data_IF_810088155047
#
_entry.id   IF_810088155047
#
_cell.length_a   1.000
_cell.length_b   1.000
_cell.length_c   1.000
_cell.angle_alpha   90.00
_cell.angle_beta   90.00
_cell.angle_gamma   90.00
#
_symmetry.space_group_name_H-M   'P 1'
#
loop_
_entity.id
_entity.type
_entity.pdbx_description
1 polymer ?
#
# COMPACT_ATOMS: atom_id res chain seq x y z
N UNK A 1 -9.48 64.60 -14.09
CA UNK A 1 -9.46 63.32 -12.56
C UNK A 1 -8.93 62.36 -13.16
N UNK A 2 -7.57 62.31 -12.65
CA UNK A 2 -6.73 60.88 -13.07
C UNK A 2 -7.00 60.14 -11.90
N UNK A 3 -7.23 58.74 -12.16
CA UNK A 3 -7.92 58.09 -11.56
C UNK A 3 -6.27 57.25 -10.42
N UNK A 4 -6.53 56.70 -9.48
CA UNK A 4 -5.09 56.28 -8.60
C UNK A 4 -5.03 54.85 -9.01
N UNK A 5 -4.52 54.31 -9.30
CA UNK A 5 -4.11 52.50 -10.02
C UNK A 5 -3.81 52.33 -8.51
N UNK A 6 -4.46 51.55 -7.60
CA UNK A 6 -4.37 50.98 -6.51
C UNK A 6 -2.98 49.42 -7.08
N UNK A 7 -1.82 49.75 -6.48
CA UNK A 7 -0.96 48.63 -6.69
C UNK A 7 -1.59 47.36 -6.19
N UNK A 8 -1.55 46.38 -7.18
CA UNK A 8 -1.53 44.73 -6.44
C UNK A 8 -0.45 44.54 -5.38
N UNK A 9 0.00 43.83 -4.23
CA UNK A 9 0.51 43.57 -3.28
C UNK A 9 1.60 42.46 -3.58
N UNK A 10 2.72 42.43 -3.76
CA UNK A 10 3.77 41.53 -3.96
C UNK A 10 3.43 39.94 -3.46
N UNK A 11 3.46 39.03 -4.53
CA UNK A 11 3.66 37.66 -4.13
C UNK A 11 4.05 36.97 -2.36
N UNK A 12 4.87 38.15 -2.23
CA UNK A 12 5.92 37.76 -0.73
C UNK A 12 4.95 38.27 0.30
N UNK A 13 4.79 39.38 0.14
CA UNK A 13 3.80 40.04 1.04
C UNK A 13 2.23 39.25 1.40
N UNK A 14 1.31 38.80 0.27
CA UNK A 14 0.67 37.94 0.05
C UNK A 14 0.82 36.74 0.88
N UNK A 15 1.75 36.34 1.16
CA UNK A 15 2.22 34.90 1.88
C UNK A 15 2.27 35.57 3.31
N UNK A 16 3.03 36.73 3.60
CA UNK A 16 3.35 36.95 4.73
C UNK A 16 1.77 37.38 5.53
N UNK A 17 0.49 38.03 4.56
CA UNK A 17 -0.72 38.37 4.70
C UNK A 17 -1.26 37.00 5.67
N UNK A 18 -1.42 35.99 4.92
CA UNK A 18 -2.02 34.95 5.02
C UNK A 18 -1.77 33.82 6.27
N UNK A 19 -0.06 34.08 6.36
CA UNK A 19 0.95 33.58 7.83
C UNK A 19 0.15 34.02 9.31
N UNK A 20 0.54 35.71 8.65
CA UNK A 20 -0.51 36.61 10.13
C UNK A 20 -1.91 35.99 10.47
N UNK A 21 -2.42 36.12 9.61
CA UNK A 21 -3.90 36.00 9.75
C UNK A 21 -3.61 34.31 10.13
N UNK A 22 -3.40 33.01 9.97
CA UNK A 22 -2.89 31.81 10.23
C UNK A 22 -2.57 32.22 11.92
N UNK A 23 -1.73 32.29 12.23
CA UNK A 23 -1.14 32.88 13.45
C UNK A 23 -2.11 33.11 14.53
N UNK A 24 -2.85 34.13 13.79
CA UNK A 24 -3.65 34.66 14.83
C UNK A 24 -5.22 33.95 15.02
N UNK A 25 -5.46 33.08 14.10
CA UNK A 25 -6.13 32.35 14.13
C UNK A 25 -6.39 30.68 14.52
N UNK A 26 -5.13 30.58 14.83
CA UNK A 26 -4.53 29.71 16.05
C UNK A 26 -4.40 29.71 17.48
N UNK A 27 -3.94 31.24 17.07
CA UNK A 27 -4.09 31.92 18.61
C UNK A 27 -4.98 31.69 19.41
N UNK A 28 -6.45 32.14 18.31
CA UNK A 28 -7.61 32.69 18.62
C UNK A 28 -8.38 31.26 19.16
N UNK A 29 -7.95 30.19 18.45
CA UNK A 29 -8.37 28.88 18.68
C UNK A 29 -8.08 28.50 19.97
N UNK A 30 -6.87 28.52 20.34
CA UNK A 30 -6.04 28.36 21.26
C UNK A 30 -6.54 29.05 22.60
N UNK A 31 -6.64 30.06 22.38
CA UNK A 31 -7.55 30.54 23.78
C UNK A 31 -8.78 30.86 23.87
N UNK A 32 -9.79 30.26 22.58
CA UNK A 32 -10.76 29.67 23.06
C UNK A 32 -11.26 28.17 23.90
N UNK A 33 -10.08 27.71 23.56
CA UNK A 33 -9.79 26.04 23.68
C UNK A 33 -9.44 26.28 25.33
N UNK A 34 -8.75 27.78 25.80
CA UNK A 34 -8.38 27.60 27.47
C UNK A 34 -9.61 28.15 27.81
N UNK A 35 -9.94 29.07 27.26
CA UNK A 35 -11.87 29.46 28.22
C UNK A 35 -12.45 28.43 27.95
N UNK A 36 -12.79 27.70 27.43
CA UNK A 36 -13.76 26.27 27.10
C UNK A 36 -12.79 25.33 28.39
N UNK A 37 -11.81 25.39 28.96
CA UNK A 37 -11.68 24.73 29.82
C UNK A 37 -12.18 24.87 31.26
N UNK A 38 -13.00 24.25 32.22
CA UNK A 38 -13.74 24.48 33.38
C UNK A 38 -12.53 24.31 34.21
N UNK A 39 -12.38 24.84 34.81
CA UNK A 39 -11.19 25.57 35.69
C UNK A 39 -10.50 23.88 36.96
N UNK A 40 -12.15 23.39 37.10
CA UNK A 40 -12.06 22.22 37.91
C UNK A 40 -11.53 20.96 37.50
N UNK A 41 -10.76 20.62 37.10
CA UNK A 41 -10.57 19.13 36.75
C UNK A 41 -9.61 18.37 38.60
N UNK A 42 -11.03 18.25 39.32
CA UNK A 42 -11.37 17.27 40.39
C UNK A 42 -10.94 16.25 40.50
N UNK A 43 -9.81 15.84 40.95
CA UNK A 43 -9.71 14.05 40.86
C UNK A 43 -10.31 13.58 42.07
N UNK A 44 -11.40 12.92 41.95
CA UNK A 44 -12.21 12.53 42.94
C UNK A 44 -11.86 11.20 42.92
N UNK A 45 -11.40 10.11 43.64
CA UNK A 45 -10.89 8.84 44.08
C UNK A 45 -12.05 8.12 44.77
N UNK A 46 -13.19 8.23 44.53
CA UNK A 46 -13.89 7.58 45.41
C UNK A 46 -15.89 8.12 45.50
N UNK A 47 -16.74 7.49 44.57
CA UNK A 47 -17.69 8.50 44.26
C UNK A 47 -18.65 7.47 45.43
N UNK A 48 -19.07 8.16 46.84
CA UNK A 48 -20.12 7.95 47.52
C UNK A 48 -21.51 8.72 47.56
N UNK A 49 -21.61 9.65 46.40
CA UNK A 49 -22.74 10.24 46.74
C UNK A 49 -22.89 10.65 45.04
N UNK A 50 -24.55 10.94 44.37
CA UNK A 50 -24.78 10.66 43.29
C UNK A 50 -24.45 11.95 43.13
N UNK A 51 -24.26 13.29 43.55
CA UNK A 51 -23.82 14.13 42.68
C UNK A 51 -21.93 14.67 42.84
N UNK A 52 -21.52 13.30 43.05
CA UNK A 52 -20.09 13.15 42.83
C UNK A 52 -20.07 12.27 41.50
N UNK A 53 -20.78 11.29 41.01
CA UNK A 53 -20.87 11.20 39.66
C UNK A 53 -21.28 11.47 38.93
N UNK A 54 -22.18 12.52 38.90
CA UNK A 54 -22.45 13.28 37.85
C UNK A 54 -21.44 14.51 37.26
N UNK A 55 -20.72 15.10 38.39
CA UNK A 55 -19.46 15.97 37.76
C UNK A 55 -18.04 15.13 37.20
N UNK A 56 -18.43 14.24 37.51
CA UNK A 56 -17.58 12.72 36.82
C UNK A 56 -17.90 12.18 35.17
N UNK A 57 -19.44 12.36 35.02
CA UNK A 57 -20.35 12.29 33.78
C UNK A 57 -19.44 13.60 32.89
N UNK A 58 -19.93 14.69 33.37
CA UNK A 58 -19.54 16.29 32.80
C UNK A 58 -18.24 16.19 32.25
N UNK A 59 -17.15 15.89 33.40
CA UNK A 59 -15.70 15.72 33.05
C UNK A 59 -15.44 14.79 31.75
N UNK A 60 -16.20 13.61 32.09
CA UNK A 60 -15.60 12.60 31.10
C UNK A 60 -16.48 12.39 29.97
N UNK A 61 -17.84 13.54 29.99
CA UNK A 61 -18.51 14.13 28.43
C UNK A 61 -17.80 15.05 28.15
N UNK A 62 -17.28 16.24 28.84
CA UNK A 62 -16.14 17.13 28.07
C UNK A 62 -14.49 16.41 27.52
N UNK A 63 -14.22 16.03 28.00
CA UNK A 63 -13.04 15.34 27.35
C UNK A 63 -13.27 14.09 26.44
N UNK A 64 -14.87 13.66 26.26
CA UNK A 64 -15.11 12.65 25.63
C UNK A 64 -15.52 13.96 23.81
N UNK A 65 -15.26 15.78 23.73
CA UNK A 65 -16.48 15.99 23.33
C UNK A 65 -15.16 17.02 22.79
N UNK A 66 -13.72 17.33 23.45
CA UNK A 66 -12.55 17.61 23.65
C UNK A 66 -11.64 16.77 23.05
N UNK A 67 -11.80 14.68 22.71
CA UNK A 67 -11.36 14.28 22.17
C UNK A 67 -12.28 14.08 20.75
N UNK A 68 -13.23 13.96 20.62
CA UNK A 68 -13.75 13.80 18.99
C UNK A 68 -13.83 15.64 18.33
N UNK A 69 -13.63 16.57 19.21
CA UNK A 69 -13.64 17.52 18.44
C UNK A 69 -11.74 17.66 17.99
N UNK A 70 -10.53 17.08 18.99
CA UNK A 70 -9.49 17.01 18.26
C UNK A 70 -9.23 15.71 17.06
N UNK A 71 -10.05 14.67 17.36
CA UNK A 71 -10.44 13.94 16.38
C UNK A 71 -10.53 14.38 14.46
N UNK A 72 -11.63 15.26 14.99
CA UNK A 72 -11.92 16.45 14.14
C UNK A 72 -11.08 17.39 13.43
N UNK A 73 -10.68 17.53 14.19
CA UNK A 73 -9.27 18.83 13.95
C UNK A 73 -8.10 18.00 13.59
N UNK A 74 -7.69 16.73 14.18
CA UNK A 74 -6.93 15.51 13.16
C UNK A 74 -7.02 15.38 12.26
N UNK A 75 -8.45 15.12 11.68
CA UNK A 75 -9.52 14.71 10.38
C UNK A 75 -9.26 15.88 9.32
N UNK A 76 -9.61 16.69 9.83
CA UNK A 76 -9.23 18.24 8.76
C UNK A 76 -7.99 18.36 8.67
N UNK A 77 -7.10 18.27 9.60
CA UNK A 77 -5.60 18.42 9.48
C UNK A 77 -4.72 17.14 8.64
N UNK A 78 -5.45 16.28 8.80
CA UNK A 78 -4.65 14.92 7.62
C UNK A 78 -5.27 15.13 6.11
N UNK A 79 -6.25 15.54 6.00
CA UNK A 79 -7.36 16.17 4.83
C UNK A 79 -5.78 17.04 3.84
N UNK A 80 -5.14 18.24 4.93
CA UNK A 80 -3.95 19.08 4.50
C UNK A 80 -2.51 18.19 4.23
N UNK A 81 -2.80 17.28 4.78
CA UNK A 81 -1.34 16.21 4.60
C UNK A 81 -1.51 15.57 3.36
N UNK A 82 -1.09 15.83 2.17
CA UNK A 82 -1.08 14.97 0.70
C UNK A 82 -0.68 13.59 0.59
N UNK A 83 -0.08 12.57 2.05
CA UNK A 83 0.47 11.63 1.90
C UNK A 83 -0.95 11.41 2.82
N UNK A 84 -1.00 11.73 4.07
CA UNK A 84 -2.40 10.84 4.90
C UNK A 84 -3.67 10.94 3.95
N UNK A 85 -4.11 11.75 3.69
CA UNK A 85 -5.44 12.06 2.67
C UNK A 85 -5.87 11.27 1.79
N UNK A 86 -5.06 10.74 1.04
CA UNK A 86 -4.62 9.48 0.00
C UNK A 86 -5.03 8.59 0.32
N UNK A 87 -4.70 7.83 1.24
CA UNK A 87 -4.44 6.81 1.79
C UNK A 87 -5.73 6.52 2.64
N UNK A 88 -6.53 7.61 3.22
CA UNK A 88 -7.46 7.60 3.83
C UNK A 88 -8.63 7.76 3.00
N UNK A 89 -8.67 7.76 2.06
CA UNK A 89 -9.43 7.89 0.77
C UNK A 89 -9.63 6.81 -0.32
N UNK A 90 -8.54 6.28 -0.09
CA UNK A 90 -8.36 4.65 -0.80
C UNK A 90 -8.75 3.70 0.13
N UNK A 91 -8.59 3.65 1.36
CA UNK A 91 -8.98 2.87 2.53
C UNK A 91 -10.69 2.35 2.38
N UNK A 92 -11.07 4.19 2.43
CA UNK A 92 -12.36 3.97 2.32
C UNK A 92 -13.11 3.71 0.88
N UNK A 93 -12.90 4.16 -0.06
CA UNK A 93 -13.28 3.20 -1.38
C UNK A 93 -13.67 1.80 -1.15
N UNK A 94 -12.03 1.21 -0.77
CA UNK A 94 -12.00 -0.09 -0.10
C UNK A 94 -13.40 -0.63 0.34
N UNK A 95 -13.41 0.18 1.54
CA UNK A 95 -14.31 -0.71 2.13
C UNK A 95 -15.96 -0.36 2.05
N UNK A 96 -16.01 0.54 1.15
CA UNK A 96 -17.10 1.14 0.80
C UNK A 96 -18.18 1.37 2.16
N UNK A 97 -17.14 1.62 2.96
CA UNK A 97 -17.44 2.75 4.39
C UNK A 97 -17.17 3.35 4.57
N UNK A 98 -17.39 4.84 5.51
CA UNK A 98 -16.63 5.92 5.71
C UNK A 98 -15.85 5.27 7.10
N UNK A 99 -14.55 5.04 7.06
CA UNK A 99 -13.82 4.59 8.17
C UNK A 99 -14.05 5.03 9.37
N UNK A 100 -14.56 6.18 9.67
CA UNK A 100 -14.45 7.52 10.57
C UNK A 100 -16.07 7.05 11.64
N UNK A 101 -17.16 6.75 10.34
CA UNK A 101 -18.41 6.69 10.91
C UNK A 101 -19.23 5.70 10.56
N UNK A 102 -18.73 4.65 9.74
CA UNK A 102 -19.37 3.71 9.50
C UNK A 102 -20.08 3.11 8.56
N UNK A 103 -20.76 4.56 7.81
CA UNK A 103 -21.97 4.81 7.15
C UNK A 103 -20.97 4.09 5.40
N UNK A 104 -22.11 3.73 4.87
CA UNK A 104 -21.95 3.06 3.60
C UNK A 104 -21.83 4.35 2.55
N UNK A 105 -20.19 4.63 1.77
CA UNK A 105 -20.10 5.21 0.91
C UNK A 105 -21.12 5.34 -0.29
N UNK A 106 -21.45 6.21 -1.00
CA UNK A 106 -21.84 6.44 -2.03
C UNK A 106 -20.93 6.43 -3.27
N UNK A 107 -21.16 5.60 -4.36
CA UNK A 107 -20.68 5.17 -5.43
C UNK A 107 -19.45 6.27 -6.19
N UNK A 108 -19.80 7.27 -6.02
CA UNK A 108 -19.32 8.66 -6.79
C UNK A 108 -17.95 9.21 -5.48
N UNK A 109 -18.35 8.92 -4.32
CA UNK A 109 -17.63 9.38 -3.61
C UNK A 109 -15.90 8.32 -2.82
N UNK A 110 -16.72 7.05 -3.54
CA UNK A 110 -16.19 6.43 -3.84
C UNK A 110 -14.90 6.16 -5.11
N UNK A 111 -15.37 6.21 -6.08
CA UNK A 111 -14.94 6.38 -7.36
C UNK A 111 -13.75 7.72 -7.07
N UNK A 112 -14.12 9.20 -6.53
CA UNK A 112 -13.24 10.34 -6.06
C UNK A 112 -12.11 10.05 -5.04
N UNK A 113 -12.33 9.04 -4.68
CA UNK A 113 -11.16 8.34 -3.24
C UNK A 113 -9.74 7.37 -3.96
N UNK A 114 -10.87 6.87 -5.09
CA UNK A 114 -9.51 6.12 -5.97
C UNK A 114 -8.61 7.11 -6.77
N UNK A 115 -9.47 8.14 -7.66
CA UNK A 115 -8.81 9.25 -8.43
C UNK A 115 -7.48 9.81 -8.32
N UNK A 116 -8.40 10.17 -6.91
CA UNK A 116 -6.82 11.60 -6.26
C UNK A 116 -6.86 12.50 -6.99
N UNK A 117 -6.50 13.39 -6.75
CA UNK A 117 -6.39 14.84 -7.06
C UNK A 117 -5.67 15.00 -8.55
N UNK A 118 -5.20 14.30 -8.61
CA UNK A 118 -4.32 13.94 -9.93
C UNK A 118 -4.90 13.48 -11.11
N UNK A 119 -6.14 12.51 -10.96
CA UNK A 119 -7.12 11.98 -11.76
C UNK A 119 -8.13 13.55 -12.30
N UNK A 120 -8.28 14.35 -12.44
CA UNK A 120 -9.21 15.25 -12.36
C UNK A 120 -8.44 16.12 -14.31
N UNK A 121 -7.30 16.05 -14.21
CA UNK A 121 -6.56 17.04 -15.10
C UNK A 121 -6.01 16.40 -16.88
N UNK A 122 -6.20 15.05 -16.95
CA UNK A 122 -5.93 14.50 -18.00
C UNK A 122 -6.46 13.52 -18.22
N UNK A 123 -7.52 13.37 -19.51
CA UNK A 123 -7.98 12.45 -20.46
C UNK A 123 -8.78 10.93 -19.89
N UNK A 124 -9.55 11.85 -19.18
CA UNK A 124 -10.08 11.07 -18.02
C UNK A 124 -10.95 9.59 -18.70
N UNK A 125 -10.86 9.14 -19.32
CA UNK A 125 -11.90 7.90 -20.03
C UNK A 125 -10.98 6.83 -20.53
N UNK A 126 -9.75 6.49 -20.91
CA UNK A 126 -8.99 6.14 -21.47
C UNK A 126 -8.09 5.23 -20.58
N UNK A 127 -7.53 6.34 -19.62
CA UNK A 127 -6.98 6.06 -18.50
C UNK A 127 -7.34 6.06 -17.25
N UNK A 128 -8.85 5.85 -17.13
CA UNK A 128 -9.19 5.51 -15.89
C UNK A 128 -10.16 3.84 -16.51
N UNK A 129 -10.17 3.74 -17.47
CA UNK A 129 -10.45 1.96 -17.70
C UNK A 129 -9.35 1.58 -17.71
N UNK A 130 -7.66 1.74 -18.01
CA UNK A 130 -6.74 1.27 -17.96
C UNK A 130 -6.69 0.87 -16.43
N UNK A 131 -6.52 2.15 -15.50
CA UNK A 131 -6.72 2.18 -14.08
C UNK A 131 -7.57 1.47 -13.22
N UNK A 132 -8.62 1.32 -13.88
CA UNK A 132 -9.70 0.71 -13.29
C UNK A 132 -9.50 -0.89 -13.27
N UNK A 133 -8.86 -1.33 -14.51
CA UNK A 133 -9.08 -2.57 -14.90
C UNK A 133 -7.38 -3.30 -14.39
N UNK A 134 -6.51 -2.64 -14.34
CA UNK A 134 -5.72 -3.13 -13.67
C UNK A 134 -5.62 -3.15 -11.78
N UNK A 135 -6.08 -2.21 -11.72
CA UNK A 135 -6.83 -2.30 -9.99
C UNK A 135 -7.41 -3.13 -9.94
N UNK A 136 -8.79 -3.84 -10.95
CA UNK A 136 -9.21 -4.69 -10.52
C UNK A 136 -8.38 -5.97 -10.10
N UNK A 137 -7.89 -6.31 -11.57
CA UNK A 137 -6.84 -7.52 -11.70
C UNK A 137 -5.79 -7.61 -10.18
N UNK A 138 -5.20 -6.36 -10.36
CA UNK A 138 -4.42 -6.62 -8.38
C UNK A 138 -5.38 -7.02 -7.23
N UNK A 139 -6.72 -6.41 -6.80
CA UNK A 139 -7.39 -7.04 -6.20
C UNK A 139 -7.77 -8.78 -6.05
N UNK A 140 -8.35 -9.34 -7.06
CA UNK A 140 -8.61 -10.30 -8.00
C UNK A 140 -7.46 -11.18 -7.35
N UNK A 141 -6.15 -10.36 -7.78
CA UNK A 141 -4.80 -11.14 -7.26
C UNK A 141 -4.38 -11.28 -5.73
N UNK A 142 -5.16 -10.55 -4.95
CA UNK A 142 -5.19 -10.54 -3.86
C UNK A 142 -5.79 -11.39 -3.26
N UNK A 143 -6.97 -11.51 -3.32
CA UNK A 143 -8.31 -12.66 -2.75
C UNK A 143 -7.64 -13.79 -2.87
N UNK A 144 -7.17 -14.05 -4.24
CA UNK A 144 -6.99 -15.33 -4.20
C UNK A 144 -4.92 -15.86 -3.92
N UNK A 145 -4.81 -14.88 -3.75
CA UNK A 145 -3.38 -15.20 -2.69
C UNK A 145 -3.79 -15.81 -1.49
N UNK A 146 -4.46 -15.10 -0.63
CA UNK A 146 -5.39 -15.08 0.39
C UNK A 146 -6.12 -16.62 0.71
N UNK A 147 -6.78 -16.80 -0.40
CA UNK A 147 -7.63 -18.54 -0.54
C UNK A 147 -6.85 -19.37 -1.14
N UNK A 148 -5.25 -19.12 -1.30
CA UNK A 148 -4.00 -20.05 -2.11
C UNK A 148 -3.82 -20.45 -0.67
N UNK A 149 -3.66 -19.78 0.20
CA UNK A 149 -2.77 -19.76 2.02
C UNK A 149 -3.83 -20.47 2.58
N UNK A 150 -4.88 -20.29 2.73
CA UNK A 150 -5.96 -20.89 3.09
C UNK A 150 -5.76 -22.65 3.11
N UNK A 151 -5.79 -22.64 1.78
CA UNK A 151 -6.06 -24.60 0.96
C UNK A 151 -5.19 -24.57 1.36
N UNK A 152 -3.32 -24.43 1.68
CA UNK A 152 -2.67 -25.31 2.10
C UNK A 152 -2.58 -24.39 3.26
N UNK A 153 -2.98 -24.31 4.26
CA UNK A 153 -3.06 -24.03 5.69
C UNK A 153 -1.17 -23.23 5.70
N UNK A 154 -1.21 -22.27 4.90
CA UNK A 154 -0.42 -21.28 5.08
C UNK A 154 -0.82 -20.18 6.46
N UNK A 155 0.09 -19.54 7.55
CA UNK A 155 -0.25 -18.21 7.74
C UNK A 155 -0.90 -17.53 7.06
N UNK A 156 -1.54 -16.60 7.75
CA UNK A 156 -2.13 -15.30 7.24
C UNK A 156 -1.05 -14.49 6.80
N UNK A 157 -0.93 -13.45 6.04
CA UNK A 157 0.35 -12.69 5.78
C UNK A 157 0.26 -11.44 6.47
N UNK A 158 1.40 -11.06 7.42
CA UNK A 158 1.61 -10.10 8.15
C UNK A 158 2.93 -9.09 7.75
N UNK A 159 2.58 -8.01 7.66
CA UNK A 159 3.79 -7.51 7.77
C UNK A 159 4.59 -7.23 9.09
N UNK A 160 4.18 -7.27 10.22
CA UNK A 160 4.30 -7.21 11.58
C UNK A 160 5.56 -8.76 11.85
N UNK A 161 4.87 -9.98 11.40
CA UNK A 161 5.52 -11.22 11.46
C UNK A 161 6.22 -11.70 10.46
N UNK A 162 7.19 -11.36 10.24
CA UNK A 162 8.26 -12.20 9.66
C UNK A 162 8.05 -13.61 8.82
N UNK A 163 7.20 -14.27 10.26
CA UNK A 163 6.86 -15.99 9.85
C UNK A 163 6.04 -16.06 8.94
N UNK A 164 5.05 -15.27 8.43
CA UNK A 164 4.66 -15.28 7.70
C UNK A 164 4.77 -15.74 6.11
N UNK A 165 6.11 -15.65 5.85
CA UNK A 165 6.51 -15.80 4.39
C UNK A 165 5.70 -15.06 3.57
N UNK A 166 5.87 -15.19 1.97
CA UNK A 166 5.15 -14.51 0.88
C UNK A 166 5.38 -15.55 -0.24
N UNK A 167 3.90 -14.65 -0.84
CA UNK A 167 3.04 -15.70 -1.73
C UNK A 167 3.58 -14.60 -3.32
N UNK A 168 4.14 -15.07 -4.22
CA UNK A 168 3.40 -14.48 -5.22
C UNK A 168 2.23 -14.90 -6.29
N UNK A 169 1.86 -14.29 -7.28
CA UNK A 169 0.92 -15.29 -8.02
C UNK A 169 1.35 -14.36 -9.79
N UNK A 170 1.26 -15.36 -10.59
CA UNK A 170 1.35 -14.41 -11.99
C UNK A 170 -0.20 -15.17 -12.88
N UNK A 171 -0.52 -14.86 -14.06
CA UNK A 171 -2.00 -15.44 -14.14
C UNK A 171 -1.08 -15.27 -16.13
N UNK A 172 -1.26 -16.64 -16.32
CA UNK A 172 -0.82 -17.01 -18.12
C UNK A 172 -1.77 -17.67 -18.64
N UNK A 173 -2.43 -17.49 -19.67
CA UNK A 173 -3.54 -18.35 -20.56
C UNK A 173 -4.43 -18.45 -19.41
N UNK A 174 -5.31 -17.85 -18.74
CA UNK A 174 -5.91 -18.18 -17.55
C UNK A 174 -5.63 -18.70 -16.77
N UNK A 175 -4.63 -19.44 -16.68
CA UNK A 175 -4.22 -20.01 -15.22
C UNK A 175 -3.31 -19.38 -14.23
N UNK A 176 -3.77 -19.50 -13.09
CA UNK A 176 -3.17 -18.93 -12.04
C UNK A 176 -2.09 -19.70 -11.60
N UNK A 177 -0.71 -19.11 -11.78
CA UNK A 177 0.57 -20.56 -11.07
C UNK A 177 0.85 -18.99 -9.88
N UNK A 178 1.30 -19.83 -8.43
CA UNK A 178 1.66 -19.53 -7.00
C UNK A 178 3.18 -19.58 -7.19
N UNK A 179 3.52 -18.80 -6.45
CA UNK A 179 5.51 -19.12 -6.07
C UNK A 179 5.13 -18.49 -4.60
N UNK A 180 6.04 -19.34 -4.16
CA UNK A 180 6.32 -19.43 -2.36
C UNK A 180 7.59 -19.04 -2.26
N UNK A 181 8.10 -18.39 -0.95
CA UNK A 181 9.13 -18.22 -0.58
C UNK A 181 9.88 -19.17 -0.24
N UNK A 182 11.32 -19.70 0.20
CA UNK A 182 11.22 -21.38 0.69
C UNK A 182 10.87 -21.37 1.91
N UNK A 183 11.20 -20.22 3.04
CA UNK A 183 10.78 -20.47 4.53
C UNK A 183 9.10 -21.21 4.34
N UNK A 184 8.51 -20.77 3.68
CA UNK A 184 7.32 -21.34 3.47
C UNK A 184 6.69 -22.95 3.38
N UNK A 185 7.83 -23.83 2.35
CA UNK A 185 7.59 -24.92 2.44
C UNK A 185 9.07 -25.42 2.53
N UNK A 186 9.39 -25.11 3.26
CA UNK A 186 10.95 -25.95 4.18
C UNK A 186 10.04 -27.73 5.04
N UNK A 187 9.58 -27.38 5.64
CA UNK A 187 9.13 -28.77 6.14
C UNK A 187 7.29 -29.17 5.28
N UNK A 188 7.58 -28.72 4.19
CA UNK A 188 6.68 -29.95 3.24
C UNK A 188 6.74 -30.49 2.31
N UNK A 189 6.00 -31.51 1.76
CA UNK A 189 6.49 -32.65 1.06
C UNK A 189 6.87 -32.05 -0.80
N UNK A 190 7.19 -30.94 -0.62
CA UNK A 190 7.20 -30.30 -1.94
C UNK A 190 8.60 -29.37 -2.12
N UNK A 191 8.63 -29.64 -0.84
CA UNK A 191 10.68 -29.04 -0.42
C UNK A 191 11.35 -29.39 -1.26
N UNK A 192 11.94 -30.63 -1.73
CA UNK A 192 13.17 -31.52 -2.38
C UNK A 192 12.84 -30.52 -3.62
N UNK A 193 11.39 -31.22 -4.11
CA UNK A 193 11.29 -30.81 -5.98
C UNK A 193 11.40 -29.11 -5.99
N UNK A 194 11.07 -28.33 -5.01
CA UNK A 194 10.97 -26.71 -5.42
C UNK A 194 13.00 -26.31 -5.26
N UNK A 195 13.14 -26.77 -4.36
CA UNK A 195 15.17 -26.62 -4.03
C UNK A 195 15.27 -27.13 -5.39
N UNK A 196 14.99 -28.69 -5.92
CA UNK A 196 16.01 -28.49 -6.94
C UNK A 196 15.73 -27.76 -8.20
N UNK A 197 14.47 -27.18 -8.44
CA UNK A 197 13.97 -26.29 -9.63
C UNK A 197 14.59 -25.05 -9.10
N UNK A 198 15.17 -24.54 -8.07
CA UNK A 198 15.82 -23.31 -7.71
C UNK A 198 17.35 -23.67 -7.94
N UNK A 199 17.70 -24.57 -7.64
CA UNK A 199 18.93 -24.49 -7.54
C UNK A 199 19.16 -25.03 -9.35
N UNK A 200 18.35 -26.07 -9.81
CA UNK A 200 19.23 -25.95 -11.89
C UNK A 200 18.47 -24.45 -12.34
N UNK A 201 17.39 -23.35 -11.79
CA UNK A 201 17.52 -22.23 -12.70
C UNK A 201 18.43 -21.24 -12.19
N UNK A 202 19.35 -21.77 -10.61
CA UNK A 202 20.42 -20.96 -10.37
C UNK A 202 21.87 -21.40 -11.22
N UNK A 203 21.71 -21.81 -12.16
CA UNK A 203 22.82 -22.51 -13.32
C UNK A 203 22.28 -22.12 -14.84
N UNK A 204 21.40 -21.90 -14.90
CA UNK A 204 20.77 -21.58 -15.95
C UNK A 204 20.49 -19.74 -16.17
N UNK A 205 20.74 -19.25 -15.28
CA UNK A 205 20.22 -17.79 -15.28
C UNK A 205 21.81 -17.08 -15.32
N UNK A 206 21.61 -16.23 -15.87
CA UNK A 206 23.20 -15.22 -16.76
C UNK A 206 23.12 -14.28 -15.67
N UNK A 207 23.46 -14.17 -14.41
CA UNK A 207 22.91 -13.26 -13.26
C UNK A 207 23.65 -11.97 -13.62
N UNK A 208 23.09 -10.79 -13.12
CA UNK A 208 23.15 -9.26 -14.10
C UNK A 208 22.75 -8.72 -12.66
N UNK A 209 24.02 -7.10 -12.36
CA UNK A 209 24.98 -7.39 -12.40
C UNK A 209 26.01 -8.72 -12.44
N UNK A 210 26.84 -8.52 -13.36
CA UNK A 210 27.90 -9.82 -13.00
C UNK A 210 28.20 -10.12 -11.78
N UNK A 211 27.93 -11.18 -11.33
CA UNK A 211 28.69 -11.18 -9.36
C UNK A 211 30.20 -11.54 -10.43
N UNK A 212 31.00 -11.10 -9.33
CA UNK A 212 32.48 -10.83 -9.47
C UNK A 212 32.63 -12.73 -9.47
N UNK A 213 31.85 -13.41 -9.13
CA UNK A 213 31.97 -15.19 -9.29
C UNK A 213 31.03 -15.54 -9.78
N UNK A 214 30.70 -16.23 -10.42
CA UNK A 214 29.24 -17.07 -10.88
C UNK A 214 28.39 -17.65 -9.78
N UNK A 215 27.54 -17.66 -8.73
CA UNK A 215 26.73 -17.61 -7.77
C UNK A 215 26.39 -19.22 -7.46
N UNK A 216 27.81 -19.96 -6.52
CA UNK A 216 27.71 -20.98 -6.49
C UNK A 216 26.38 -21.66 -5.61
N UNK A 217 25.61 -21.40 -4.62
CA UNK A 217 24.45 -21.62 -3.87
C UNK A 217 23.44 -20.36 -3.88
N UNK A 218 22.19 -20.78 -3.27
CA UNK A 218 21.41 -20.22 -3.59
C UNK A 218 21.01 -18.54 -2.64
N UNK A 219 22.25 -18.46 -1.71
CA UNK A 219 22.51 -17.68 -1.06
C UNK A 219 23.40 -16.36 -1.81
N UNK A 220 23.69 -16.75 -3.16
CA UNK A 220 24.55 -15.84 -4.00
C UNK A 220 23.66 -15.71 -4.85
N UNK A 221 22.25 -15.65 -5.22
CA UNK A 221 21.16 -15.72 -5.73
C UNK A 221 19.82 -15.63 -5.10
N UNK A 222 19.47 -14.97 -3.75
CA UNK A 222 18.89 -15.30 -2.95
C UNK A 222 17.39 -14.87 -3.66
N UNK A 223 17.06 -13.89 -4.79
CA UNK A 223 16.02 -13.65 -5.01
C UNK A 223 15.37 -15.15 -6.02
N UNK A 224 16.10 -15.78 -5.94
CA UNK A 224 15.52 -17.56 -6.79
C UNK A 224 14.77 -18.25 -5.52
N UNK A 225 15.39 -17.74 -4.08
CA UNK A 225 14.71 -18.16 -2.98
C UNK A 225 13.23 -17.59 -2.56
N UNK A 226 12.76 -16.28 -3.29
CA UNK A 226 11.28 -15.61 -2.95
C UNK A 226 10.37 -16.17 -3.88
N UNK A 227 9.54 -15.93 -3.57
CA UNK A 227 8.10 -16.11 -3.99
C UNK A 227 8.27 -15.69 -5.58
N UNK A 228 8.68 -14.22 -5.80
CA UNK A 228 8.25 -13.97 -7.07
C UNK A 228 9.15 -14.82 -8.42
N UNK A 229 10.09 -15.19 -8.19
CA UNK A 229 10.98 -15.62 -8.76
C UNK A 229 10.29 -16.93 -9.23
N UNK A 230 10.09 -17.96 -7.90
CA UNK A 230 9.80 -19.51 -7.81
C UNK A 230 8.41 -19.22 -8.84
N UNK A 231 7.53 -17.61 -8.57
CA UNK A 231 5.94 -18.09 -9.48
C UNK A 231 6.30 -18.02 -11.08
N UNK A 232 7.15 -16.89 -11.37
CA UNK A 232 8.11 -16.94 -12.91
C UNK A 232 8.50 -18.27 -13.08
N UNK A 233 9.40 -18.82 -12.76
CA UNK A 233 10.17 -20.02 -12.78
C UNK A 233 8.78 -21.53 -13.17
N UNK A 234 8.14 -21.26 -11.93
CA UNK A 234 7.04 -22.40 -12.69
C UNK A 234 6.11 -22.02 -13.65
N UNK A 235 5.95 -20.88 -13.96
CA UNK A 235 5.17 -20.28 -14.80
C UNK A 235 5.53 -20.65 -16.19
N UNK A 236 7.08 -20.72 -16.36
CA UNK A 236 8.01 -20.93 -17.50
C UNK A 236 7.84 -22.49 -17.66
N UNK A 237 7.91 -22.99 -16.82
CA UNK A 237 8.22 -24.70 -16.89
C UNK A 237 7.61 -24.96 -17.58
N UNK A 238 5.64 -24.35 -16.83
CA UNK A 238 4.53 -25.11 -16.95
C UNK A 238 4.22 -24.32 -18.58
N UNK A 239 4.76 -23.21 -18.85
CA UNK A 239 5.12 -23.15 -20.50
C UNK A 239 5.10 -23.89 -21.77
N UNK A 240 6.39 -24.31 -21.20
CA UNK A 240 7.17 -24.87 -21.73
C UNK A 240 7.23 -26.47 -22.05
N UNK A 241 6.83 -27.17 -21.03
CA UNK A 241 6.43 -28.30 -21.50
C UNK A 241 4.83 -28.51 -22.15
N UNK A 242 3.92 -26.95 -22.24
CA UNK A 242 2.70 -27.41 -23.17
C UNK A 242 3.42 -26.75 -24.37
N UNK A 243 4.67 -26.56 -24.62
CA UNK A 243 5.44 -26.62 -25.85
C UNK A 243 5.12 -24.66 -26.37
N UNK A 244 4.30 -23.83 -25.44
CA UNK A 244 4.55 -22.13 -25.12
C UNK A 244 5.38 -21.38 -24.82
N UNK A 245 5.17 -20.07 -25.02
CA UNK A 245 6.16 -19.33 -24.82
C UNK A 245 5.22 -18.38 -23.32
N UNK A 246 6.28 -17.95 -22.41
CA UNK A 246 5.65 -16.41 -21.47
C UNK A 246 5.06 -15.19 -22.78
N UNK A 247 4.64 -14.68 -22.03
CA UNK A 247 3.87 -13.42 -22.54
C UNK A 247 5.11 -12.42 -22.54
N UNK A 248 5.45 -11.52 -23.42
CA UNK A 248 6.64 -10.36 -22.95
C UNK A 248 6.70 -9.47 -22.36
N UNK A 249 5.04 -8.62 -21.92
CA UNK A 249 5.03 -8.47 -20.76
C UNK A 249 4.03 -8.93 -19.84
N UNK A 250 4.12 -9.26 -18.29
CA UNK A 250 3.78 -10.27 -17.67
C UNK A 250 3.13 -9.15 -16.66
N UNK A 251 2.00 -9.73 -15.68
CA UNK A 251 1.61 -9.03 -14.25
C UNK A 251 1.71 -9.61 -13.59
N UNK A 252 2.37 -9.33 -12.15
CA UNK A 252 2.57 -10.46 -10.97
C UNK A 252 1.57 -9.54 -9.71
N UNK A 253 0.80 -10.58 -8.87
CA UNK A 253 0.50 -9.91 -7.30
C UNK A 253 1.56 -10.66 -6.23
N UNK A 254 1.66 -9.72 -5.61
CA UNK A 254 2.63 -9.99 -4.43
C UNK A 254 1.95 -9.80 -2.93
N UNK A 255 1.83 -10.55 -2.05
CA UNK A 255 0.97 -10.15 -0.73
C UNK A 255 2.06 -9.51 -0.20
N UNK A 256 3.57 -9.37 -0.24
CA UNK A 256 4.72 -8.33 0.49
C UNK A 256 4.98 -7.44 -0.78
N UNK A 257 5.63 -6.01 -0.15
CA UNK A 257 6.92 -5.45 -0.83
C UNK A 257 8.20 -5.78 -1.59
N UNK A 258 7.87 -6.08 -2.72
CA UNK A 258 9.29 -6.44 -3.42
C UNK A 258 10.50 -6.26 -2.86
N UNK A 259 11.57 -7.09 -2.54
CA UNK A 259 12.79 -6.42 -1.67
C UNK A 259 13.51 -5.97 -2.76
N UNK A 260 14.61 -5.25 -2.76
CA UNK A 260 15.61 -4.79 -3.19
C UNK A 260 16.51 -5.76 -3.76
N UNK A 261 16.65 -7.09 -3.38
CA UNK A 261 17.24 -8.33 -4.21
C UNK A 261 16.61 -9.04 -5.43
N UNK A 262 15.57 -8.72 -5.18
CA UNK A 262 14.05 -8.74 -6.52
C UNK A 262 14.47 -8.21 -7.26
N UNK A 263 14.12 -6.76 -6.59
CA UNK A 263 14.33 -5.71 -7.58
C UNK A 263 15.88 -6.13 -8.75
N UNK A 264 17.13 -5.96 -7.96
CA UNK A 264 18.26 -5.76 -8.57
C UNK A 264 18.22 -7.17 -9.35
N UNK A 265 17.99 -8.58 -8.58
CA UNK A 265 18.80 -9.39 -9.84
C UNK A 265 17.45 -10.30 -10.27
N UNK A 266 16.28 -9.79 -10.36
CA UNK A 266 14.93 -9.92 -11.45
C UNK A 266 15.11 -9.54 -12.74
N UNK A 267 15.77 -8.36 -13.29
CA UNK A 267 16.35 -8.44 -14.74
C UNK A 267 16.89 -9.55 -15.64
N UNK A 268 17.57 -9.77 -14.81
CA UNK A 268 18.63 -11.09 -15.39
C UNK A 268 17.71 -12.03 -15.71
N UNK A 269 16.66 -12.70 -14.69
CA UNK A 269 15.72 -13.85 -15.03
C UNK A 269 14.71 -13.59 -15.87
N UNK A 270 14.30 -12.01 -16.02
CA UNK A 270 13.15 -11.81 -16.76
C UNK A 270 13.81 -12.23 -18.32
N UNK A 271 15.28 -12.09 -18.37
CA UNK A 271 15.76 -12.07 -19.87
C UNK A 271 16.08 -13.29 -20.64
N UNK A 272 16.50 -14.32 -19.58
CA UNK A 272 16.44 -15.60 -19.90
C UNK A 272 14.80 -16.26 -19.98
N UNK A 273 13.53 -16.00 -19.22
CA UNK A 273 12.76 -16.12 -19.31
C UNK A 273 12.12 -15.93 -21.05
N UNK A 274 12.53 -14.63 -21.35
CA UNK A 274 11.92 -14.07 -22.50
C UNK A 274 11.06 -13.17 -22.38
N UNK A 275 10.90 -12.74 -21.18
CA UNK A 275 9.97 -11.40 -21.02
C UNK A 275 10.89 -9.93 -20.98
N UNK A 276 9.96 -8.90 -21.28
CA UNK A 276 10.62 -7.68 -21.47
C UNK A 276 9.93 -6.91 -20.33
N UNK A 277 8.82 -7.01 -19.71
CA UNK A 277 8.49 -5.92 -18.72
C UNK A 277 7.74 -7.23 -17.93
N UNK A 278 7.76 -6.81 -16.58
CA UNK A 278 7.01 -7.51 -15.21
C UNK A 278 6.23 -5.80 -14.31
N UNK A 279 4.69 -6.17 -14.43
CA UNK A 279 4.49 -5.22 -13.77
C UNK A 279 4.07 -5.86 -12.65
N UNK A 280 4.63 -5.71 -11.10
CA UNK A 280 4.13 -5.98 -9.91
C UNK A 280 3.68 -5.42 -9.36
N UNK A 281 1.98 -5.85 -8.32
CA UNK A 281 1.19 -5.10 -7.72
C UNK A 281 1.83 -5.92 -5.85
N UNK A 282 1.97 -5.04 -5.07
CA UNK A 282 2.43 -5.33 -3.51
C UNK A 282 1.18 -4.87 -2.69
N UNK A 283 1.03 -5.61 -1.72
CA UNK A 283 -0.44 -5.27 -1.15
C UNK A 283 -0.33 -3.39 -0.85
N UNK A 284 -0.99 -2.61 -1.28
CA UNK A 284 -1.20 -1.59 -0.38
C UNK A 284 -0.15 -0.49 -0.85
N UNK A 285 0.65 -0.75 -2.11
CA UNK A 285 1.82 -0.15 -2.51
C UNK A 285 1.55 0.42 -4.38
N UNK A 286 1.98 1.30 -4.74
CA UNK A 286 1.92 1.34 -6.17
C UNK A 286 3.03 0.07 -6.65
N UNK A 287 2.52 0.22 -7.87
CA UNK A 287 2.85 -0.91 -8.71
C UNK A 287 4.07 -0.86 -9.17
N UNK A 288 5.05 -1.42 -9.27
CA UNK A 288 6.62 -1.47 -9.95
C UNK A 288 6.70 -2.08 -10.87
N UNK A 289 7.75 -1.49 -11.58
CA UNK A 289 8.23 -2.42 -13.58
C UNK A 289 9.27 -2.31 -12.99
N UNK A 290 9.56 -3.99 -13.31
CA UNK A 290 10.85 -4.45 -13.64
C UNK A 290 11.78 -4.59 -15.20
N UNK A 291 11.96 -4.28 -15.99
CA UNK A 291 12.25 -4.41 -16.89
C UNK A 291 13.58 -5.55 -17.12
N UNK A 292 13.44 -6.62 -18.27
CA UNK A 292 14.63 -7.10 -18.58
C UNK A 292 16.11 -6.72 -18.82
N UNK A 293 17.21 -6.61 -18.66
CA UNK A 293 18.23 -6.34 -18.91
C UNK A 293 18.41 -6.62 -20.36
N UNK A 294 18.91 -5.64 -21.52
CA UNK A 294 19.09 -5.94 -22.99
C UNK A 294 19.92 -7.05 -22.89
#
# INVERSE_FOLDING_TARGET
>A
MKGREISKPSDTEQKRYNYTLYFLMILLLSIVFILLLPPDIAQAHNCGDFRDCYSTLRAAVAATLGLSMFAVMLSIGLDFVPIVGQTKGMIEAISGRDLITGEELEDHVRLLGILGPAGRIAGGAASVGRGASHFSKAESGYIEIQRFRRILNMPRYSLTNGRTGTVARVEVNGRRIFGVNTSLIKNSKYAPRDMDLRRRWLREVNWVPPKKNKPNHLGHAQSLSHAESHALIRAYERMERLGGQLPKKLTMVVDRPTCNICRGEMPALLKRLGIEELTIYSGGRDAIIIKAIK
#
